data_IF_253535431105
#
_entry.id   IF_253535431105
#
_cell.length_a   1.000
_cell.length_b   1.000
_cell.length_c   1.000
_cell.angle_alpha   90.00
_cell.angle_beta   90.00
_cell.angle_gamma   90.00
#
_symmetry.space_group_name_H-M   'P 1'
#
loop_
_entity.id
_entity.type
_entity.pdbx_description
1 polymer ?
#
# COMPACT_ATOMS: atom_id res chain seq x y z
N UNK A 1 -5.49 19.11 12.19
CA UNK A 1 -4.23 19.08 11.51
C UNK A 1 -4.02 17.89 11.61
N UNK A 2 -4.15 16.96 12.29
CA UNK A 2 -3.68 15.43 12.67
C UNK A 2 -4.38 14.38 11.41
N UNK A 3 -5.41 15.35 10.73
CA UNK A 3 -5.74 14.25 9.70
C UNK A 3 -4.82 14.08 8.18
N UNK A 4 -4.71 15.01 7.77
CA UNK A 4 -3.72 15.43 7.11
C UNK A 4 -2.62 14.91 7.02
N UNK A 5 -1.31 14.91 7.60
CA UNK A 5 -0.36 14.26 7.68
C UNK A 5 -0.37 12.78 8.20
N UNK A 6 -1.82 11.86 8.48
CA UNK A 6 -2.14 10.53 8.57
C UNK A 6 -2.67 10.29 6.93
N UNK A 7 -2.90 11.31 6.20
CA UNK A 7 -3.67 10.86 5.09
C UNK A 7 -1.81 10.69 4.21
N UNK A 8 -1.50 11.70 3.73
CA UNK A 8 0.44 11.04 3.37
C UNK A 8 1.04 10.08 4.06
N UNK A 9 0.75 9.93 5.03
CA UNK A 9 1.74 8.55 5.61
C UNK A 9 1.03 7.68 4.97
N UNK A 10 -0.09 7.39 5.00
CA UNK A 10 -0.86 6.51 4.09
C UNK A 10 -0.84 6.46 2.70
N UNK A 11 -0.65 7.63 1.76
CA UNK A 11 -0.35 7.96 0.49
C UNK A 11 1.23 6.91 0.31
N UNK A 12 1.75 7.36 0.73
CA UNK A 12 3.50 7.02 0.90
C UNK A 12 3.35 5.39 1.29
N UNK A 13 2.88 4.97 2.01
CA UNK A 13 2.53 3.17 2.29
C UNK A 13 2.23 2.51 1.44
N UNK A 14 1.00 3.47 0.61
CA UNK A 14 0.30 2.31 -0.62
C UNK A 14 1.22 2.43 -2.11
N UNK A 15 2.01 3.90 -2.23
CA UNK A 15 2.98 3.75 -3.25
C UNK A 15 3.76 2.99 -3.07
N UNK A 16 4.32 2.47 -1.95
CA UNK A 16 5.56 1.95 -1.56
C UNK A 16 5.49 0.21 -1.61
N UNK A 17 4.08 -0.32 -1.51
CA UNK A 17 3.53 -1.24 -1.55
C UNK A 17 3.44 -1.72 -2.67
N UNK A 18 3.28 -0.89 -3.61
CA UNK A 18 2.79 -0.90 -5.04
C UNK A 18 3.93 -1.21 -5.34
N UNK A 19 5.17 -0.45 -5.17
CA UNK A 19 6.43 -0.56 -5.77
C UNK A 19 7.05 -1.61 -5.97
N UNK A 20 7.18 -2.33 -4.32
CA UNK A 20 7.58 -3.40 -3.71
C UNK A 20 6.81 -4.39 -4.66
N UNK A 21 5.23 -4.70 -4.90
CA UNK A 21 4.77 -5.80 -5.35
C UNK A 21 5.37 -5.77 -6.57
N UNK A 22 5.58 -4.44 -7.64
CA UNK A 22 5.68 -4.56 -8.90
C UNK A 22 7.55 -5.24 -9.41
N UNK A 23 8.27 -4.70 -8.06
CA UNK A 23 9.63 -5.39 -8.13
C UNK A 23 10.04 -6.97 -8.09
N UNK A 24 8.99 -6.81 -6.60
CA UNK A 24 9.03 -8.19 -6.56
C UNK A 24 8.18 -9.36 -7.89
N UNK A 25 7.43 -8.77 -8.27
CA UNK A 25 6.54 -9.69 -9.52
C UNK A 25 8.02 -9.67 -10.83
N UNK A 26 8.84 -8.85 -10.88
CA UNK A 26 10.10 -8.90 -12.09
C UNK A 26 11.27 -9.54 -11.22
N UNK A 27 11.12 -10.71 -10.30
CA UNK A 27 12.41 -11.13 -9.88
C UNK A 27 12.05 -12.48 -10.33
N UNK A 28 13.10 -13.00 -11.02
CA UNK A 28 12.79 -14.59 -11.46
C UNK A 28 12.44 -15.80 -10.62
N UNK A 29 12.71 -15.43 -9.25
CA UNK A 29 11.85 -16.23 -8.18
C UNK A 29 10.95 -15.51 -7.47
N UNK A 30 9.92 -15.77 -7.87
CA UNK A 30 8.80 -15.02 -7.64
C UNK A 30 8.60 -15.33 -5.43
N UNK A 31 8.95 -14.55 -4.91
CA UNK A 31 8.77 -14.73 -3.38
C UNK A 31 7.30 -14.74 -2.77
N UNK A 32 6.27 -15.62 -3.19
CA UNK A 32 4.59 -15.25 -3.32
C UNK A 32 3.98 -14.52 -1.65
N UNK A 33 5.17 -15.10 -1.09
CA UNK A 33 4.42 -14.82 1.11
C UNK A 33 4.94 -12.98 0.84
N UNK A 34 6.04 -12.21 0.37
CA UNK A 34 6.05 -10.94 0.81
C UNK A 34 5.15 -10.24 0.04
N UNK A 35 4.68 -10.94 -1.30
CA UNK A 35 3.90 -10.62 -2.31
C UNK A 35 2.53 -10.42 -2.00
N UNK A 36 1.84 -11.07 -1.53
CA UNK A 36 0.56 -11.41 -0.55
C UNK A 36 0.87 -10.50 0.96
N UNK A 37 1.99 -10.80 1.35
CA UNK A 37 2.23 -9.49 2.68
C UNK A 37 1.58 -7.78 1.80
N UNK A 38 2.40 -7.31 1.27
CA UNK A 38 2.71 -6.12 0.42
C UNK A 38 1.14 -5.94 -0.01
N UNK A 39 0.62 -6.91 -0.52
CA UNK A 39 -1.12 -6.50 -0.88
C UNK A 39 -2.19 -6.57 0.16
N UNK A 40 -1.75 -7.01 1.11
CA UNK A 40 -3.00 -6.82 2.09
C UNK A 40 -2.49 -5.64 3.21
N UNK A 41 -1.32 -5.34 2.95
CA UNK A 41 -0.71 -4.01 3.51
C UNK A 41 -1.34 -2.73 2.69
N UNK A 42 -1.53 -2.59 1.28
CA UNK A 42 -1.89 -1.87 0.15
C UNK A 42 -3.64 -1.97 0.66
N UNK A 43 -4.15 -3.15 0.63
CA UNK A 43 -5.84 -3.07 0.90
C UNK A 43 -6.70 -2.30 2.08
N UNK A 44 -5.52 -2.96 2.94
CA UNK A 44 -5.66 -1.90 4.93
C UNK A 44 -5.46 -0.73 4.65
N UNK A 45 -4.26 -0.04 3.75
CA UNK A 45 -4.37 0.98 3.50
C UNK A 45 -5.31 1.53 2.86
N UNK A 46 -6.04 1.37 1.63
CA UNK A 46 -6.90 1.79 0.62
C UNK A 46 -8.08 1.99 1.69
N UNK A 47 -8.38 1.07 2.86
CA UNK A 47 -9.43 1.27 3.56
C UNK A 47 -9.47 2.18 4.43
N UNK A 48 -8.69 2.84 5.01
CA UNK A 48 -8.10 3.75 5.68
C UNK A 48 -8.37 5.26 4.91
N UNK A 49 -7.91 5.34 3.58
CA UNK A 49 -8.34 6.06 2.58
C UNK A 49 -9.66 6.27 1.88
N UNK A 50 -10.52 5.26 2.06
CA UNK A 50 -11.98 5.24 1.42
C UNK A 50 -12.67 6.90 1.78
N UNK A 51 -12.73 6.53 3.45
CA UNK A 51 -13.38 7.52 4.01
C UNK A 51 -13.16 9.10 3.71
N UNK A 52 -11.80 8.96 2.92
CA UNK A 52 -11.38 10.54 2.56
C UNK A 52 -11.69 10.87 1.55
N UNK A 53 -12.16 9.58 0.49
CA UNK A 53 -12.77 10.25 -1.29
C UNK A 53 -14.19 10.01 -0.98
N UNK A 54 -15.21 10.14 0.03
CA UNK A 54 -16.59 9.95 -0.15
C UNK A 54 -16.77 10.93 0.58
N UNK A 55 -16.05 12.30 1.16
CA UNK A 55 -16.09 13.61 1.45
C UNK A 55 -15.94 14.68 0.74
#
# INVERSE_FOLDING_TARGET
MPALLVTIAWIVVCAYAIYRVVTLANTAVKPWFPILFYIAVFIISLSYLWPLLDT
#
